data_IF_374964381836
#
_entry.id   IF_374964381836
#
_cell.length_a   1.000
_cell.length_b   1.000
_cell.length_c   1.000
_cell.angle_alpha   90.00
_cell.angle_beta   90.00
_cell.angle_gamma   90.00
#
_symmetry.space_group_name_H-M   'P 1'
#
loop_
_entity.id
_entity.type
_entity.pdbx_description
1 polymer ?
#
# COMPACT_ATOMS: atom_id res chain seq x y z
N UNK A 1 -26.53 25.87 -9.41
CA UNK A 1 -25.82 24.02 -9.15
C UNK A 1 -25.63 24.20 -7.51
N UNK A 2 -25.84 22.98 -6.73
CA UNK A 2 -26.26 22.78 -5.25
C UNK A 2 -24.63 22.97 -4.66
N UNK A 3 -24.24 23.09 -4.22
CA UNK A 3 -22.64 23.44 -3.76
C UNK A 3 -22.18 21.60 -3.60
N UNK A 4 -22.69 20.38 -2.97
CA UNK A 4 -22.70 19.31 -3.20
C UNK A 4 -22.18 18.90 -4.72
N UNK A 5 -22.65 19.05 -5.69
CA UNK A 5 -22.03 18.79 -7.20
C UNK A 5 -21.23 19.36 -7.15
N UNK A 6 -20.69 20.53 -6.90
CA UNK A 6 -19.30 21.48 -7.31
C UNK A 6 -18.09 20.86 -6.48
N UNK A 7 -18.69 20.89 -5.10
CA UNK A 7 -17.58 19.92 -4.71
C UNK A 7 -17.05 18.38 -5.39
N UNK A 8 -18.35 17.47 -5.62
CA UNK A 8 -18.35 16.38 -5.95
C UNK A 8 -17.66 16.85 -7.71
N UNK A 9 -17.67 17.42 -8.16
CA UNK A 9 -16.95 17.83 -9.70
C UNK A 9 -15.38 17.85 -9.05
N UNK A 10 -14.54 19.40 -8.64
CA UNK A 10 -13.31 19.94 -7.82
C UNK A 10 -12.96 18.56 -7.35
N UNK A 11 -13.41 17.53 -6.51
CA UNK A 11 -12.75 16.40 -5.86
C UNK A 11 -12.50 15.58 -6.93
N UNK A 12 -13.07 15.16 -7.71
CA UNK A 12 -13.25 14.40 -8.93
C UNK A 12 -12.12 14.77 -9.70
N UNK A 13 -11.97 16.12 -10.44
CA UNK A 13 -10.65 16.50 -11.05
C UNK A 13 -9.10 16.70 -10.43
N UNK A 14 -9.35 17.21 -8.92
CA UNK A 14 -8.39 17.00 -8.28
C UNK A 14 -7.52 15.18 -8.37
N UNK A 15 -8.59 14.45 -8.35
CA UNK A 15 -8.15 12.76 -7.93
C UNK A 15 -7.46 12.48 -9.78
N UNK A 16 -8.28 12.94 -10.51
CA UNK A 16 -7.50 13.16 -12.05
C UNK A 16 -6.23 13.64 -12.09
N UNK A 17 -6.06 15.29 -11.78
CA UNK A 17 -5.04 15.80 -11.71
C UNK A 17 -3.63 15.20 -10.52
N UNK A 18 -3.86 14.62 -9.50
CA UNK A 18 -3.37 13.51 -8.71
C UNK A 18 -2.45 12.25 -9.10
N UNK A 19 -3.77 11.81 -10.02
CA UNK A 19 -3.07 10.25 -10.77
C UNK A 19 -2.55 10.92 -11.44
N UNK A 20 -2.66 11.51 -12.46
CA UNK A 20 -2.27 11.92 -13.69
C UNK A 20 -0.40 12.74 -13.34
N UNK A 21 -0.64 13.54 -12.70
CA UNK A 21 0.63 14.21 -12.15
C UNK A 21 1.37 13.12 -11.37
N UNK A 22 0.75 11.94 -10.83
CA UNK A 22 1.70 10.93 -10.18
C UNK A 22 2.01 9.79 -11.00
N UNK A 23 1.94 9.81 -12.25
CA UNK A 23 2.09 8.30 -13.54
C UNK A 23 3.58 9.05 -13.90
N UNK A 24 4.66 9.83 -13.07
CA UNK A 24 6.00 9.86 -13.20
C UNK A 24 6.69 8.70 -13.21
N UNK A 25 7.38 8.49 -13.93
CA UNK A 25 8.22 6.80 -13.79
C UNK A 25 9.30 6.86 -13.17
N UNK A 26 9.76 6.63 -12.01
CA UNK A 26 10.68 6.41 -10.99
C UNK A 26 11.42 5.05 -10.94
N UNK A 27 12.90 5.29 -10.98
CA UNK A 27 13.85 3.92 -10.95
C UNK A 27 13.77 3.68 -9.38
N UNK A 28 13.20 2.53 -9.36
CA UNK A 28 13.65 1.99 -7.56
C UNK A 28 15.36 1.52 -8.22
N UNK A 29 15.98 1.77 -7.12
CA UNK A 29 17.48 0.73 -7.34
C UNK A 29 17.60 0.02 -6.03
N UNK A 30 17.28 -1.15 -6.01
CA UNK A 30 17.33 -2.59 -5.09
C UNK A 30 19.11 -2.38 -5.29
N UNK A 31 20.14 -3.02 -4.04
CA UNK A 31 21.14 -3.52 -4.13
C UNK A 31 21.92 -3.67 -5.61
N UNK A 32 21.16 -4.73 -6.50
CA UNK A 32 21.64 -4.77 -7.63
C UNK A 32 20.77 -4.58 -8.66
N UNK A 33 19.81 -4.10 -8.34
CA UNK A 33 18.58 -4.19 -9.28
C UNK A 33 17.86 -2.64 -9.33
N UNK A 34 17.72 -2.83 -10.84
CA UNK A 34 17.51 -1.31 -11.57
C UNK A 34 16.01 -1.87 -11.74
N UNK A 35 14.59 -1.32 -11.25
CA UNK A 35 13.12 -1.42 -11.41
C UNK A 35 12.68 0.14 -11.91
N UNK A 36 12.44 0.28 -13.27
CA UNK A 36 11.67 1.29 -13.53
C UNK A 36 10.27 1.43 -13.76
N UNK A 37 9.50 2.00 -13.15
CA UNK A 37 8.50 1.93 -13.09
C UNK A 37 7.02 3.17 -12.89
N UNK A 38 5.93 3.29 -13.12
CA UNK A 38 5.25 4.52 -12.58
C UNK A 38 4.78 4.52 -11.10
N UNK A 39 5.18 5.76 -10.59
CA UNK A 39 5.14 5.58 -9.15
C UNK A 39 3.84 5.26 -8.28
N UNK A 40 2.60 5.52 -9.34
CA UNK A 40 1.35 5.20 -8.70
C UNK A 40 0.81 3.62 -8.71
N UNK A 41 1.84 2.82 -9.71
CA UNK A 41 1.89 1.46 -8.94
C UNK A 41 2.61 1.29 -8.17
N UNK A 42 3.89 2.06 -7.45
CA UNK A 42 4.84 1.64 -6.86
C UNK A 42 4.15 1.85 -5.45
N UNK A 43 3.36 2.91 -4.77
CA UNK A 43 2.87 3.04 -3.45
C UNK A 43 2.18 1.84 -3.32
N UNK A 44 1.05 1.76 -3.92
CA UNK A 44 -0.02 0.64 -2.99
C UNK A 44 0.72 -0.76 -3.51
N UNK A 45 2.11 -1.08 -4.17
CA UNK A 45 2.77 -1.83 -3.99
C UNK A 45 2.85 -2.34 -2.77
N UNK A 46 3.97 -1.53 -2.66
CA UNK A 46 5.10 -1.49 -1.55
C UNK A 46 4.04 -1.57 -0.32
N UNK A 47 2.71 -0.76 -0.18
CA UNK A 47 1.79 -1.01 1.34
C UNK A 47 1.02 -2.29 1.22
N UNK A 48 0.77 -3.14 0.26
CA UNK A 48 0.61 -4.58 0.25
C UNK A 48 1.33 -5.24 0.56
N UNK A 49 2.73 -5.58 0.05
CA UNK A 49 3.81 -6.00 0.47
C UNK A 49 4.26 -5.65 1.72
N UNK A 50 4.06 -4.37 2.23
CA UNK A 50 4.45 -4.50 3.96
C UNK A 50 3.63 -4.46 4.40
N UNK A 51 1.94 -4.38 4.30
CA UNK A 51 1.17 -4.83 4.63
C UNK A 51 0.74 -6.49 4.84
N UNK A 52 1.01 -7.28 3.95
CA UNK A 52 0.56 -8.95 4.04
C UNK A 52 2.11 -9.18 4.49
N UNK A 53 3.21 -9.32 4.52
CA UNK A 53 4.41 -9.57 5.55
C UNK A 53 4.40 -8.84 6.95
N UNK A 54 3.84 -7.51 7.34
CA UNK A 54 3.37 -7.61 8.69
C UNK A 54 2.22 -8.29 9.23
N UNK A 55 1.02 -8.86 8.51
CA UNK A 55 0.22 -9.78 8.68
C UNK A 55 0.71 -11.12 9.06
N UNK A 56 1.87 -11.75 8.11
CA UNK A 56 1.91 -12.79 7.87
C UNK A 56 3.11 -12.81 9.35
N UNK A 57 3.57 -12.07 9.96
CA UNK A 57 4.80 -11.88 10.36
C UNK A 57 3.66 -12.41 11.93
N UNK A 58 2.73 -11.32 12.49
CA UNK A 58 1.64 -11.47 13.31
C UNK A 58 1.27 -12.94 13.42
N UNK A 59 0.65 -13.65 12.40
CA UNK A 59 -0.45 -14.92 12.46
C UNK A 59 0.76 -15.49 12.82
N UNK A 60 1.83 -15.74 12.31
CA UNK A 60 3.43 -16.51 12.99
C UNK A 60 3.75 -16.22 14.68
N UNK A 61 3.48 -15.39 15.16
CA UNK A 61 3.75 -14.93 16.62
C UNK A 61 2.75 -15.39 17.36
N UNK A 62 1.48 -15.71 16.30
CA UNK A 62 0.39 -15.89 17.16
C UNK A 62 0.30 -17.64 17.65
N UNK A 63 0.61 -18.32 16.17
CA UNK A 63 0.94 -19.50 16.70
C UNK A 63 1.35 -20.06 17.74
N UNK A 64 3.07 -19.57 17.70
CA UNK A 64 3.50 -19.85 18.42
C UNK A 64 3.15 -19.78 19.95
N UNK A 65 2.53 -18.84 20.13
CA UNK A 65 2.06 -18.24 21.48
C UNK A 65 0.84 -19.08 21.94
N UNK A 66 0.25 -19.75 21.50
CA UNK A 66 -0.67 -21.07 21.76
C UNK A 66 -0.40 -22.18 21.77
N UNK A 67 0.50 -22.94 21.28
CA UNK A 67 1.32 -23.96 21.88
C UNK A 67 1.87 -23.81 22.30
N UNK A 68 2.22 -22.77 23.65
CA UNK A 68 2.71 -22.66 25.15
C UNK A 68 1.90 -22.99 25.87
N UNK A 69 0.98 -22.74 25.90
CA UNK A 69 -0.48 -23.20 26.94
C UNK A 69 -0.77 -24.37 27.39
N UNK A 70 -0.44 -25.20 26.17
CA UNK A 70 -1.19 -26.91 26.20
C UNK A 70 -0.01 -27.44 27.12
N UNK A 71 1.12 -27.17 27.29
CA UNK A 71 2.52 -28.07 27.96
C UNK A 71 2.70 -28.00 29.31
N UNK A 72 1.61 -27.00 29.81
CA UNK A 72 1.90 -26.83 31.19
C UNK A 72 0.73 -27.27 32.39
N UNK A 73 0.25 -28.18 31.96
CA UNK A 73 -0.56 -29.28 32.73
C UNK A 73 -0.47 -30.87 33.03
#
# INVERSE_FOLDING_TARGET
MKPKWIAAIVLVVLIVVFLFQNTQVITLRLYFWEISMSQILLLPLVLLVGFGLGYASAAWRQKRRSGRSQSGL
#
